data_IF_806890054803
#
_entry.id   IF_806890054803
#
_cell.length_a   1.000
_cell.length_b   1.000
_cell.length_c   1.000
_cell.angle_alpha   90.00
_cell.angle_beta   90.00
_cell.angle_gamma   90.00
#
_symmetry.space_group_name_H-M   'P 1'
#
loop_
_entity.id
_entity.type
_entity.pdbx_description
1 polymer ?
#
# COMPACT_ATOMS: atom_id res chain seq x y z
N UNK A 1 24.34 17.15 -25.87
CA UNK A 1 23.20 16.82 -25.18
C UNK A 1 23.59 15.43 -24.16
N UNK A 2 23.25 15.55 -22.93
CA UNK A 2 23.81 15.07 -22.03
C UNK A 2 22.94 13.58 -22.35
N UNK A 3 23.48 12.59 -22.20
CA UNK A 3 22.63 10.89 -22.86
C UNK A 3 22.71 10.33 -20.96
N UNK A 4 21.39 10.89 -20.61
CA UNK A 4 20.74 10.30 -19.06
C UNK A 4 20.51 8.89 -19.22
N UNK A 5 20.45 8.38 -20.39
CA UNK A 5 19.96 7.06 -21.10
C UNK A 5 21.05 5.88 -20.71
N UNK A 6 22.31 6.19 -20.66
CA UNK A 6 24.09 5.87 -20.32
C UNK A 6 23.78 5.67 -18.67
N UNK A 7 23.46 6.76 -18.15
CA UNK A 7 23.40 6.85 -16.46
C UNK A 7 22.35 5.94 -16.26
N UNK A 8 21.54 5.92 -16.39
CA UNK A 8 20.11 5.28 -16.18
C UNK A 8 20.47 4.33 -16.16
N UNK A 9 20.91 3.44 -18.17
CA UNK A 9 21.04 1.94 -17.81
C UNK A 9 22.10 1.12 -17.10
N UNK A 10 23.23 1.94 -16.37
CA UNK A 10 24.64 1.81 -15.17
C UNK A 10 23.76 1.82 -14.01
N UNK A 11 22.87 2.59 -13.36
CA UNK A 11 21.98 2.58 -12.54
C UNK A 11 21.18 1.05 -12.44
N UNK A 12 20.53 0.83 -12.98
CA UNK A 12 19.38 -0.05 -13.58
C UNK A 12 20.23 -1.29 -13.07
N UNK A 13 21.52 -1.35 -14.30
CA UNK A 13 22.54 -2.44 -14.06
C UNK A 13 22.94 -3.10 -12.91
N UNK A 14 23.37 -1.99 -12.06
CA UNK A 14 23.67 -1.56 -10.31
C UNK A 14 22.89 -2.08 -9.50
N UNK A 15 21.41 -1.93 -9.82
CA UNK A 15 20.59 -2.18 -8.90
C UNK A 15 20.51 -3.97 -8.72
N UNK A 16 20.73 -4.40 -10.18
CA UNK A 16 20.10 -5.67 -10.53
C UNK A 16 21.14 -6.72 -9.34
N UNK A 17 22.13 -6.14 -9.05
CA UNK A 17 23.00 -6.88 -8.66
C UNK A 17 22.80 -6.80 -6.53
N UNK A 18 21.57 -6.22 -6.38
CA UNK A 18 21.46 -6.30 -4.77
C UNK A 18 20.22 -7.19 -4.90
N UNK A 19 20.25 -8.11 -4.04
CA UNK A 19 19.05 -8.91 -3.39
C UNK A 19 17.72 -8.09 -3.27
N UNK A 20 17.04 -7.27 -4.20
CA UNK A 20 15.72 -6.66 -3.72
C UNK A 20 14.31 -7.54 -3.18
N UNK A 21 14.00 -7.61 -2.38
CA UNK A 21 12.67 -8.15 -1.94
C UNK A 21 11.54 -8.01 -2.95
N UNK A 22 10.89 -9.34 -3.05
CA UNK A 22 10.19 -9.42 -4.95
C UNK A 22 9.04 -8.06 -4.82
N UNK A 23 8.78 -7.62 -3.97
CA UNK A 23 7.72 -6.59 -3.92
C UNK A 23 8.04 -5.40 -4.08
N UNK A 24 9.05 -4.61 -3.56
CA UNK A 24 10.09 -3.91 -3.88
C UNK A 24 11.00 -3.80 -5.43
N UNK A 25 11.13 -4.62 -5.82
CA UNK A 25 11.34 -5.19 -7.37
C UNK A 25 9.95 -4.88 -7.82
N UNK A 26 8.81 -5.27 -7.72
CA UNK A 26 7.81 -4.70 -8.96
C UNK A 26 7.62 -3.70 -8.51
N UNK A 27 7.68 -2.68 -7.42
CA UNK A 27 7.32 -1.45 -7.20
C UNK A 27 8.23 0.06 -7.90
N UNK A 28 9.36 -0.42 -7.62
CA UNK A 28 10.42 0.22 -8.44
C UNK A 28 10.29 0.31 -10.39
N UNK A 29 10.31 -1.23 -10.38
CA UNK A 29 9.72 -1.54 -11.86
C UNK A 29 8.69 -0.83 -12.55
N UNK A 30 7.46 -0.70 -11.79
CA UNK A 30 6.42 0.46 -12.35
C UNK A 30 6.80 1.52 -12.35
N UNK A 31 7.36 2.23 -11.29
CA UNK A 31 7.96 3.50 -10.80
C UNK A 31 8.86 3.81 -11.48
N UNK A 32 9.72 2.92 -11.87
CA UNK A 32 11.01 3.38 -13.54
C UNK A 32 10.64 2.60 -14.62
N UNK A 33 9.53 2.55 -14.98
CA UNK A 33 8.71 1.64 -16.07
C UNK A 33 9.77 0.36 -16.49
N UNK A 34 10.85 -0.26 -16.04
CA UNK A 34 11.47 -1.28 -15.94
C UNK A 34 10.73 -2.49 -16.05
N UNK A 35 10.28 -3.53 -17.43
CA UNK A 35 8.85 -4.39 -17.78
C UNK A 35 9.54 -5.77 -17.00
N UNK A 36 11.05 -5.89 -17.03
CA UNK A 36 11.56 -7.37 -17.09
C UNK A 36 12.18 -7.33 -15.69
N UNK A 37 11.98 -6.07 -14.82
CA UNK A 37 11.91 -6.54 -13.05
C UNK A 37 10.60 -6.65 -12.68
N UNK A 38 9.65 -5.95 -13.35
CA UNK A 38 8.46 -6.29 -12.98
C UNK A 38 7.68 -7.74 -12.97
N UNK A 39 8.20 -8.30 -14.10
CA UNK A 39 7.64 -9.66 -14.44
C UNK A 39 8.61 -10.37 -13.28
N UNK A 40 9.98 -10.42 -13.20
CA UNK A 40 10.73 -11.37 -12.27
C UNK A 40 10.08 -11.29 -10.99
N UNK A 41 10.09 -10.07 -10.58
CA UNK A 41 9.47 -9.46 -9.05
C UNK A 41 7.92 -10.43 -9.18
N UNK A 42 6.88 -10.77 -10.13
CA UNK A 42 5.68 -11.29 -10.19
C UNK A 42 6.06 -12.90 -9.85
N UNK A 43 7.32 -13.29 -10.84
CA UNK A 43 7.54 -14.76 -10.25
C UNK A 43 8.07 -15.24 -9.38
N UNK A 44 8.57 -13.99 -8.71
CA UNK A 44 9.62 -14.27 -7.25
C UNK A 44 8.00 -14.03 -6.36
N UNK A 45 7.35 -13.61 -6.43
CA UNK A 45 5.87 -13.64 -5.51
C UNK A 45 5.50 -14.78 -5.62
N UNK A 46 5.19 -15.22 -6.30
CA UNK A 46 4.11 -16.63 -7.39
C UNK A 46 4.95 -17.92 -6.51
N UNK A 47 5.97 -18.06 -6.40
CA UNK A 47 7.33 -19.14 -6.18
C UNK A 47 7.19 -19.27 -4.84
N UNK A 48 7.78 -17.98 -4.00
CA UNK A 48 7.79 -18.07 -2.66
C UNK A 48 7.12 -18.54 -1.74
N UNK A 49 7.34 -19.32 -0.92
CA UNK A 49 6.50 -20.13 0.38
C UNK A 49 5.65 -18.92 1.27
N UNK A 50 5.83 -17.94 1.93
CA UNK A 50 5.54 -17.08 2.36
C UNK A 50 4.22 -16.31 1.66
N UNK A 51 2.73 -16.23 2.47
CA UNK A 51 1.61 -15.67 1.73
C UNK A 51 2.01 -13.88 1.54
N UNK A 52 1.09 -13.14 0.37
CA UNK A 52 1.13 -12.47 0.43
C UNK A 52 0.00 -11.40 1.84
N UNK A 53 0.54 -10.56 2.30
CA UNK A 53 0.26 -9.79 3.24
C UNK A 53 -1.00 -8.84 2.95
N UNK A 54 -1.76 -8.36 3.39
CA UNK A 54 -2.62 -7.10 2.88
C UNK A 54 -2.26 -6.04 2.74
N UNK A 55 -1.20 -5.24 3.65
CA UNK A 55 -0.55 -4.40 3.62
C UNK A 55 0.18 -4.16 2.18
N UNK A 56 1.32 -5.78 1.49
CA UNK A 56 1.45 -5.62 0.52
C UNK A 56 0.68 -5.98 -0.61
N UNK A 57 -0.57 -6.12 -0.44
CA UNK A 57 -1.79 -6.26 -1.36
C UNK A 57 -2.00 -4.97 -2.00
N UNK A 58 -1.80 -4.28 -0.72
CA UNK A 58 -2.48 -2.69 -1.02
C UNK A 58 -1.40 -1.59 -2.00
N UNK A 59 -0.40 -1.98 -1.45
CA UNK A 59 1.21 -1.83 -2.21
C UNK A 59 0.98 -1.99 -4.02
N UNK A 60 0.91 -3.05 -4.51
CA UNK A 60 0.70 -3.93 -5.40
C UNK A 60 -0.57 -3.41 -6.20
N UNK A 61 -1.52 -3.34 -5.09
CA UNK A 61 -3.04 -3.24 -6.09
C UNK A 61 -3.81 -4.39 -5.56
N UNK A 62 -5.11 -4.61 -5.53
CA UNK A 62 -5.62 -5.59 -5.25
C UNK A 62 -5.87 -6.50 -6.09
N UNK A 63 -6.11 -5.68 -7.66
CA UNK A 63 -6.72 -6.61 -8.73
C UNK A 63 -5.36 -7.34 -8.79
N UNK A 64 -3.81 -7.02 -8.91
CA UNK A 64 -3.05 -7.92 -9.39
C UNK A 64 -2.96 -8.71 -8.46
N UNK A 65 -3.00 -8.25 -6.79
CA UNK A 65 -2.92 -9.49 -5.44
C UNK A 65 -3.76 -10.63 -6.35
N UNK A 66 -4.76 -10.40 -6.24
CA UNK A 66 -6.01 -11.73 -6.90
C UNK A 66 -5.49 -12.17 -7.83
N UNK A 67 -4.83 -11.73 -8.78
CA UNK A 67 -4.41 -12.74 -9.99
C UNK A 67 -3.11 -13.27 -9.23
N UNK A 68 -2.07 -12.66 -8.45
CA UNK A 68 -1.29 -13.42 -8.25
C UNK A 68 -1.59 -15.26 -7.04
N UNK A 69 -2.78 -14.63 -6.09
CA UNK A 69 -3.23 -15.58 -5.71
C UNK A 69 -3.67 -16.73 -6.73
N UNK A 70 -4.48 -16.27 -7.34
CA UNK A 70 -5.03 -17.32 -8.55
C UNK A 70 -4.03 -18.10 -9.10
N UNK A 71 -3.20 -17.51 -9.48
CA UNK A 71 -1.78 -18.74 -10.25
C UNK A 71 -1.28 -19.10 -9.02
N UNK A 72 -0.89 -19.17 -7.62
CA UNK A 72 -0.51 -19.75 -6.97
C UNK A 72 -1.48 -20.77 -6.28
N UNK A 73 -2.86 -20.91 -6.41
CA UNK A 73 -3.70 -21.76 -6.05
C UNK A 73 -4.06 -22.30 -7.22
N UNK A 74 -3.67 -22.18 -8.83
CA UNK A 74 -3.16 -23.34 -9.76
C UNK A 74 -2.52 -24.24 -9.90
N UNK A 75 -1.00 -23.11 -9.28
CA UNK A 75 0.13 -24.34 -9.03
C UNK A 75 -0.01 -25.21 -7.92
N UNK A 76 -0.71 -25.41 -7.03
CA UNK A 76 -1.12 -26.50 -6.07
C UNK A 76 -1.83 -27.67 -6.71
N UNK A 77 -1.06 -28.90 -6.23
CA UNK A 77 -1.79 -30.14 -6.06
C UNK A 77 -3.43 -30.00 -5.71
N UNK A 78 -4.38 -31.11 -6.31
CA UNK A 78 -5.52 -30.52 -6.08
C UNK A 78 -5.95 -31.33 -4.77
N UNK A 79 -6.37 -30.41 -3.76
CA UNK A 79 -6.52 -30.99 -2.98
C UNK A 79 -7.63 -31.86 -2.42
N UNK A 80 -7.48 -33.30 -2.28
CA UNK A 80 -8.55 -33.78 -1.59
C UNK A 80 -9.67 -33.08 -0.81
N UNK A 81 -11.18 -33.23 -1.32
CA UNK A 81 -12.27 -32.76 -0.55
C UNK A 81 -12.49 -33.00 1.05
N UNK A 82 -11.90 -31.72 1.31
CA UNK A 82 -12.14 -31.96 2.89
C UNK A 82 -13.39 -32.10 3.53
N UNK A 83 -13.71 -32.82 4.45
CA UNK A 83 -14.83 -33.32 4.72
C UNK A 83 -15.34 -31.92 5.09
N UNK A 84 -16.96 -31.37 4.78
CA UNK A 84 -17.42 -29.95 4.57
C UNK A 84 -17.42 -29.92 6.06
N UNK A 85 -17.35 -30.04 7.29
CA UNK A 85 -17.38 -29.95 8.63
C UNK A 85 -16.80 -29.04 9.19
N UNK A 86 -15.41 -29.58 8.81
CA UNK A 86 -13.95 -28.58 9.25
C UNK A 86 -13.79 -27.01 8.75
N UNK A 87 -14.49 -26.56 7.40
CA UNK A 87 -14.03 -25.72 7.04
C UNK A 87 -14.93 -24.83 7.65
N UNK A 88 -16.20 -24.59 8.08
CA UNK A 88 -16.95 -23.64 8.69
C UNK A 88 -16.04 -23.50 9.82
N UNK A 89 -15.82 -23.89 10.90
CA UNK A 89 -14.63 -23.41 11.74
C UNK A 89 -13.59 -22.96 12.10
N UNK A 90 -13.13 -22.91 10.48
CA UNK A 90 -11.85 -22.15 10.32
C UNK A 90 -11.91 -21.12 9.62
N UNK A 91 -12.80 -21.19 8.72
CA UNK A 91 -13.78 -19.88 7.78
C UNK A 91 -13.93 -18.47 8.61
N UNK A 92 -14.88 -19.03 9.64
CA UNK A 92 -15.68 -17.96 10.69
C UNK A 92 -14.14 -17.38 11.19
N UNK A 93 -13.47 -17.14 11.87
CA UNK A 93 -12.93 -16.39 12.40
C UNK A 93 -12.75 -14.99 11.78
N UNK A 94 -12.01 -15.65 9.88
CA UNK A 94 -11.47 -14.62 9.40
C UNK A 94 -12.11 -13.69 9.01
N UNK A 95 -13.47 -13.65 8.81
CA UNK A 95 -14.81 -13.02 7.89
C UNK A 95 -15.23 -12.27 8.99
N UNK A 96 -15.22 -12.91 10.55
CA UNK A 96 -15.80 -11.96 11.51
C UNK A 96 -14.91 -10.98 11.93
N UNK A 97 -13.74 -11.03 12.17
CA UNK A 97 -12.85 -10.16 12.12
C UNK A 97 -12.52 -8.59 11.43
N UNK A 98 -12.76 -9.19 10.45
CA UNK A 98 -13.13 -7.60 9.13
C UNK A 98 -14.01 -6.64 10.33
N UNK A 99 -15.04 -6.97 10.51
CA UNK A 99 -15.64 -5.74 10.74
C UNK A 99 -15.34 -4.84 11.92
N UNK A 100 -14.57 -5.07 12.41
CA UNK A 100 -13.56 -3.98 13.85
C UNK A 100 -12.76 -3.00 13.39
N UNK A 101 -12.15 -2.94 12.04
CA UNK A 101 -11.14 -2.30 11.54
C UNK A 101 -11.88 -1.36 10.61
N UNK A 102 -12.17 -0.28 10.55
CA UNK A 102 -12.67 1.35 9.99
C UNK A 102 -12.77 2.28 11.50
N UNK A 103 -10.86 2.27 11.95
CA UNK A 103 -10.85 3.37 12.32
C UNK A 103 -10.42 4.27 11.39
N UNK A 104 -11.62 5.17 11.10
CA UNK A 104 -11.46 6.53 10.49
C UNK A 104 -10.22 7.32 11.83
N UNK A 105 -9.62 7.81 11.25
CA UNK A 105 -8.69 8.58 12.30
C UNK A 105 -10.57 9.36 12.97
N UNK A 106 -10.43 9.37 14.53
CA UNK A 106 -11.34 10.56 14.51
C UNK A 106 -10.76 11.99 14.69
N UNK A 107 -11.66 12.86 14.53
CA UNK A 107 -11.40 14.19 13.81
C UNK A 107 -11.16 14.41 15.29
N UNK A 108 -9.51 14.96 15.31
CA UNK A 108 -8.82 15.29 16.87
C UNK A 108 -9.91 16.72 17.45
N UNK A 109 -10.70 16.19 18.49
CA UNK A 109 -11.18 17.48 19.25
C UNK A 109 -10.54 18.73 18.56
N UNK A 110 -10.73 19.62 18.05
CA UNK A 110 -10.05 20.87 18.22
C UNK A 110 -10.81 20.78 19.07
N UNK A 111 -9.81 21.32 20.34
CA UNK A 111 -9.43 21.93 21.48
C UNK A 111 -10.02 23.39 21.24
N UNK A 112 -11.37 24.25 21.55
CA UNK A 112 -11.29 25.33 21.29
C UNK A 112 -10.07 26.14 22.05
N UNK A 113 -9.67 27.31 21.73
CA UNK A 113 -8.21 28.13 22.02
C UNK A 113 -8.58 28.80 23.57
N UNK A 114 -8.20 28.30 24.65
CA UNK A 114 -8.84 28.94 26.08
C UNK A 114 -9.61 30.46 25.66
N UNK A 115 -10.37 30.34 25.51
CA UNK A 115 -11.32 31.95 25.39
C UNK A 115 -10.54 32.80 26.19
N UNK A 116 -9.93 33.64 25.48
CA UNK A 116 -9.21 34.83 26.25
C UNK A 116 -9.97 35.75 26.62
N UNK A 117 -9.84 35.17 28.45
CA UNK A 117 -10.57 35.84 29.64
C UNK A 117 -10.13 37.39 29.20
N UNK A 118 -11.56 38.41 28.90
CA UNK A 118 -10.96 39.91 28.81
C UNK A 118 -10.34 40.23 29.81
N UNK A 119 -9.69 40.22 30.40
CA UNK A 119 -8.90 41.11 31.47
C UNK A 119 -7.78 41.69 30.83
N UNK A 120 -7.92 42.68 29.43
CA UNK A 120 -6.86 43.43 29.33
C UNK A 120 -5.12 42.96 29.55
N UNK A 121 -4.24 42.52 28.37
CA UNK A 121 -2.86 43.42 27.96
C UNK A 121 -3.27 42.92 26.40
N UNK A 122 -2.55 43.74 25.43
CA UNK A 122 -1.89 43.47 24.44
C UNK A 122 -1.14 42.87 24.06
N UNK A 123 -1.43 42.30 22.96
CA UNK A 123 -0.22 41.38 22.43
C UNK A 123 -0.66 40.99 21.44
N UNK A 124 -0.27 41.34 19.82
CA UNK A 124 -0.41 40.81 18.55
C UNK A 124 0.68 39.50 18.40
N UNK A 125 -0.28 38.78 17.67
CA UNK A 125 0.54 37.80 16.87
C UNK A 125 -0.20 37.85 15.44
N UNK A 126 0.95 38.33 15.02
CA UNK A 126 0.66 38.29 13.31
C UNK A 126 0.48 36.33 12.90
N UNK A 127 -0.03 35.93 12.20
CA UNK A 127 -0.16 35.00 11.38
C UNK A 127 -0.91 35.31 10.08
N UNK A 128 -0.02 35.98 9.39
CA UNK A 128 -0.30 36.08 7.48
C UNK A 128 -1.11 34.64 7.03
N UNK A 129 -2.39 35.06 5.98
CA UNK A 129 -3.09 33.50 5.77
C UNK A 129 -2.43 33.17 4.33
N UNK A 130 -3.73 31.63 4.22
CA UNK A 130 -3.95 31.83 3.53
C UNK A 130 -5.51 30.83 3.43
N UNK A 131 -6.84 31.62 2.65
CA UNK A 131 -7.87 30.97 2.78
C UNK A 131 -7.65 30.45 1.96
N UNK A 132 -8.22 29.15 2.06
CA UNK A 132 -8.93 27.90 0.80
C UNK A 132 -10.31 28.50 0.57
N UNK A 133 -10.85 29.17 -0.58
CA UNK A 133 -12.43 29.31 -1.18
C UNK A 133 -12.23 28.21 -1.91
N UNK A 134 -12.92 27.37 -1.44
CA UNK A 134 -13.64 26.18 -2.21
C UNK A 134 -15.05 26.76 -3.04
N UNK A 135 -14.78 26.97 -3.95
CA UNK A 135 -16.14 27.84 -5.10
C UNK A 135 -16.68 26.72 -5.61
N UNK A 136 -17.27 26.17 -5.66
CA UNK A 136 -18.23 25.05 -6.62
C UNK A 136 -19.29 25.70 -7.35
N UNK A 137 -18.44 25.94 -8.97
CA UNK A 137 -19.16 25.56 -10.05
C UNK A 137 -18.67 24.67 -11.16
N UNK A 138 -19.54 23.70 -11.73
CA UNK A 138 -21.03 23.02 -11.92
C UNK A 138 -21.30 21.87 -11.82
#
# INVERSE_FOLDING_TARGET
>A
MWDFTRIRDIAITSLKTFNMLPLAKILLAREFNIHNWEWEGYVDLITRPEMLSTEDALKIGYADSIKIFQMRESLRPPRPRLITGLMTETVKPYFQASSLVVQTPQPVPIEEPPSPNLKGKHRWFLYEGTLYLHQYFF
#
